data_IF_316049769572
#
_entry.id   IF_316049769572
#
_cell.length_a   1.000
_cell.length_b   1.000
_cell.length_c   1.000
_cell.angle_alpha   90.00
_cell.angle_beta   90.00
_cell.angle_gamma   90.00
#
_symmetry.space_group_name_H-M   'P 1'
#
loop_
_entity.id
_entity.type
_entity.pdbx_description
1 polymer ?
#
# COMPACT_ATOMS: atom_id res chain seq x y z
N UNK A 1 14.69 -36.77 -29.91
CA UNK A 1 14.05 -36.11 -28.57
C UNK A 1 14.32 -34.90 -28.24
N UNK A 2 13.62 -33.95 -28.76
CA UNK A 2 13.76 -32.62 -29.12
C UNK A 2 12.68 -31.83 -28.12
N UNK A 3 14.00 -31.12 -26.91
CA UNK A 3 13.39 -30.50 -25.64
C UNK A 3 12.14 -29.51 -26.00
N UNK A 4 11.01 -29.93 -25.03
CA UNK A 4 10.25 -29.27 -24.86
C UNK A 4 10.44 -28.01 -24.69
N UNK A 5 9.58 -27.05 -24.94
CA UNK A 5 10.18 -25.25 -24.63
C UNK A 5 9.54 -25.17 -24.00
N UNK A 6 9.56 -24.96 -22.79
CA UNK A 6 8.37 -24.62 -22.33
C UNK A 6 8.58 -23.04 -21.74
N UNK A 7 7.60 -22.22 -23.13
CA UNK A 7 7.42 -20.83 -22.45
C UNK A 7 6.52 -20.81 -21.81
N UNK A 8 7.47 -20.27 -20.72
CA UNK A 8 6.74 -19.11 -19.58
C UNK A 8 5.85 -18.36 -20.63
N UNK A 9 4.59 -18.39 -20.05
CA UNK A 9 3.27 -17.13 -20.66
C UNK A 9 4.12 -16.27 -19.81
N UNK A 10 4.80 -14.99 -19.79
CA UNK A 10 4.52 -13.88 -18.87
C UNK A 10 3.28 -13.08 -18.94
N UNK A 11 2.23 -13.46 -18.52
CA UNK A 11 1.61 -12.45 -17.55
C UNK A 11 1.75 -11.37 -17.52
N UNK A 12 1.53 -10.53 -18.00
CA UNK A 12 1.82 -9.11 -17.66
C UNK A 12 0.56 -8.56 -16.94
N UNK A 13 1.29 -8.73 -15.22
CA UNK A 13 0.38 -8.45 -14.43
C UNK A 13 0.55 -6.94 -14.16
N UNK A 14 -0.40 -6.31 -15.27
CA UNK A 14 -0.40 -5.05 -14.71
C UNK A 14 -1.23 -4.64 -13.79
N UNK A 15 -0.71 -4.37 -12.95
CA UNK A 15 -1.27 -3.94 -11.27
C UNK A 15 -2.14 -2.68 -11.42
N UNK A 16 -3.40 -2.80 -11.59
CA UNK A 16 -4.12 -1.89 -11.90
C UNK A 16 -4.47 -1.21 -11.19
N UNK A 17 -3.69 0.00 -10.26
CA UNK A 17 -3.57 0.99 -9.40
C UNK A 17 -4.89 1.64 -9.60
N UNK A 18 -5.21 2.10 -10.43
CA UNK A 18 -6.79 2.73 -10.81
C UNK A 18 -7.70 1.91 -10.80
N UNK A 19 -8.11 0.79 -10.75
CA UNK A 19 -8.98 -0.18 -10.31
C UNK A 19 -9.43 0.13 -8.93
N UNK A 20 -8.91 -0.27 -8.27
CA UNK A 20 -8.55 0.08 -6.52
C UNK A 20 -9.79 1.55 -6.23
N UNK A 21 -10.52 0.63 -5.69
CA UNK A 21 -11.90 1.42 -5.15
C UNK A 21 -10.78 2.43 -3.82
N UNK A 22 -10.26 3.10 -4.01
CA UNK A 22 -9.75 4.20 -2.72
C UNK A 22 -10.63 4.78 -2.07
N UNK A 23 -11.97 4.83 -2.66
CA UNK A 23 -13.00 5.71 -1.41
C UNK A 23 -13.67 4.73 -0.56
N UNK A 24 -13.57 2.95 -1.25
CA UNK A 24 -14.02 2.35 -0.06
C UNK A 24 -12.91 1.94 0.93
N UNK A 25 -11.49 1.97 0.26
CA UNK A 25 -10.72 2.06 1.69
C UNK A 25 -10.40 2.94 2.67
N UNK A 26 -10.28 4.02 1.86
CA UNK A 26 -10.57 5.44 3.12
C UNK A 26 -12.02 5.57 4.08
N UNK A 27 -12.76 4.96 3.42
CA UNK A 27 -13.83 4.64 4.34
C UNK A 27 -13.81 4.00 5.15
N UNK A 28 -13.31 2.71 5.39
CA UNK A 28 -13.44 1.39 6.03
C UNK A 28 -11.98 1.95 6.84
N UNK A 29 -10.76 2.61 6.64
CA UNK A 29 -9.58 2.66 7.39
C UNK A 29 -10.22 4.28 8.52
N UNK A 30 -11.13 5.45 8.14
CA UNK A 30 -11.69 6.24 8.69
C UNK A 30 -12.89 6.00 9.73
N UNK A 31 -13.63 4.88 9.26
CA UNK A 31 -14.32 4.13 10.73
C UNK A 31 -13.80 3.55 11.72
N UNK A 32 -12.55 2.80 11.13
CA UNK A 32 -12.08 2.32 12.79
C UNK A 32 -10.85 3.49 13.34
N UNK A 33 -10.43 4.45 12.81
CA UNK A 33 -9.73 5.67 13.35
C UNK A 33 -11.14 6.51 14.18
N UNK A 34 -12.25 6.39 13.90
CA UNK A 34 -12.69 7.16 14.55
C UNK A 34 -13.32 6.39 15.93
N UNK A 35 -13.58 5.05 15.76
CA UNK A 35 -13.96 4.06 16.65
C UNK A 35 -12.73 4.40 17.58
N UNK A 36 -11.62 4.53 17.36
CA UNK A 36 -10.05 4.40 17.94
C UNK A 36 -10.06 5.78 18.78
N UNK A 37 -10.62 6.84 18.26
CA UNK A 37 -11.05 8.10 18.98
C UNK A 37 -12.04 8.17 20.00
N UNK A 38 -13.04 7.36 19.62
CA UNK A 38 -14.05 7.06 20.48
C UNK A 38 -13.54 6.63 21.75
N UNK A 39 -13.13 5.63 21.53
CA UNK A 39 -12.44 4.50 23.05
C UNK A 39 -11.37 5.29 23.56
N UNK A 40 -10.76 6.28 23.22
CA UNK A 40 -9.51 6.83 23.81
C UNK A 40 -10.60 8.13 24.65
N UNK A 41 -11.65 8.56 23.50
CA UNK A 41 -12.49 9.85 24.31
C UNK A 41 -13.20 9.07 25.59
N UNK A 42 -13.65 7.84 25.40
CA UNK A 42 -14.37 7.55 26.96
C UNK A 42 -13.12 6.33 27.65
N UNK A 43 -11.88 6.77 27.61
CA UNK A 43 -11.22 6.39 28.55
C UNK A 43 -10.84 4.98 28.52
N UNK A 44 -11.42 3.57 27.55
CA UNK A 44 -11.28 2.67 27.30
C UNK A 44 -10.35 2.20 26.48
N UNK A 45 -9.20 1.91 27.50
CA UNK A 45 -7.39 1.54 27.00
C UNK A 45 -7.91 0.25 26.68
N UNK A 46 -8.05 -0.67 26.99
CA UNK A 46 -8.35 -2.17 26.68
C UNK A 46 -8.84 -2.27 24.91
N UNK A 47 -10.08 -1.61 24.64
CA UNK A 47 -10.80 -1.03 23.51
C UNK A 47 -9.61 -0.37 22.47
N UNK A 48 -9.57 0.70 22.75
CA UNK A 48 -8.39 1.42 22.31
C UNK A 48 -7.33 0.85 21.71
N UNK A 49 -6.61 0.05 22.16
CA UNK A 49 -5.67 -1.25 21.80
C UNK A 49 -5.89 -2.13 20.91
N UNK A 50 -7.01 -2.78 21.25
CA UNK A 50 -7.25 -4.11 20.04
C UNK A 50 -8.09 -3.50 18.93
N UNK A 51 -8.43 -1.93 18.97
CA UNK A 51 -8.65 -1.09 17.49
C UNK A 51 -7.57 -0.88 17.26
N UNK A 52 -6.37 -0.50 17.78
CA UNK A 52 -5.30 -0.08 16.78
C UNK A 52 -4.68 -1.25 16.45
N UNK A 53 -4.12 -2.25 16.94
CA UNK A 53 -4.12 -3.75 16.45
C UNK A 53 -4.98 -4.24 15.43
N UNK A 54 -5.81 -3.73 15.16
CA UNK A 54 -6.88 -3.95 14.08
C UNK A 54 -6.35 -3.02 13.00
N UNK A 55 -6.41 -2.02 13.55
CA UNK A 55 -5.99 -0.97 12.15
C UNK A 55 -4.62 -1.29 11.12
N UNK A 56 -3.53 -1.75 11.94
CA UNK A 56 -2.79 -2.23 12.12
C UNK A 56 -2.79 -3.85 10.75
N UNK A 57 -3.33 -4.52 11.24
CA UNK A 57 -3.77 -5.51 10.42
C UNK A 57 -4.21 -5.42 9.30
N UNK A 58 -5.28 -4.75 9.23
CA UNK A 58 -6.25 -3.86 7.99
C UNK A 58 -5.30 -3.64 6.51
N UNK A 59 -6.02 -4.88 5.63
CA UNK A 59 -5.62 -4.74 4.14
C UNK A 59 -5.59 -3.32 3.55
N UNK A 60 -6.76 -2.22 3.81
CA UNK A 60 -7.49 -1.04 3.68
C UNK A 60 -6.26 -0.28 4.15
N UNK A 61 -5.77 -0.22 5.56
CA UNK A 61 -4.88 1.00 5.95
C UNK A 61 -3.42 0.69 5.06
N UNK A 62 -3.05 -0.72 5.08
CA UNK A 62 -2.01 -0.92 4.59
C UNK A 62 -1.92 -0.44 3.07
N UNK A 63 -2.67 -0.69 2.31
CA UNK A 63 -3.17 -0.10 1.04
C UNK A 63 -2.50 1.24 0.46
N UNK A 64 -3.61 2.00 1.46
CA UNK A 64 -3.34 3.42 1.61
C UNK A 64 -1.88 3.69 2.24
N UNK A 65 -1.32 3.50 3.00
CA UNK A 65 -0.28 3.30 3.78
C UNK A 65 0.91 3.56 2.20
N UNK A 66 0.68 2.63 1.99
CA UNK A 66 1.77 2.25 0.32
C UNK A 66 1.37 3.12 -0.76
N UNK A 67 -0.30 3.54 -1.01
CA UNK A 67 0.03 4.51 -2.23
C UNK A 67 0.18 5.77 -1.94
N UNK A 68 0.14 6.61 -0.47
CA UNK A 68 0.80 7.51 0.18
C UNK A 68 2.34 7.39 -0.28
N UNK A 69 2.73 6.37 0.45
CA UNK A 69 4.73 6.49 0.07
C UNK A 69 4.82 6.81 -1.31
N UNK A 70 4.21 6.30 -2.14
CA UNK A 70 4.81 5.73 -3.36
C UNK A 70 4.06 7.08 -4.50
N UNK A 71 3.02 7.59 -4.44
CA UNK A 71 2.19 8.05 -5.39
C UNK A 71 2.23 9.27 -4.75
N UNK A 72 1.55 9.55 -3.22
CA UNK A 72 1.22 10.93 -2.96
C UNK A 72 2.03 11.99 -2.49
N UNK A 73 3.56 11.37 -1.91
CA UNK A 73 4.11 12.04 -1.15
C UNK A 73 5.21 12.91 -1.97
N UNK A 74 5.22 14.27 -1.49
CA UNK A 74 6.01 14.82 -2.65
C UNK A 74 7.56 14.89 -2.56
N UNK A 75 7.86 14.32 -1.44
CA UNK A 75 9.44 13.38 -1.01
C UNK A 75 9.50 12.72 -2.23
N UNK A 76 8.50 11.54 -3.06
CA UNK A 76 8.76 10.99 -3.88
C UNK A 76 10.04 11.02 -4.68
N UNK A 77 10.07 11.92 -4.90
CA UNK A 77 11.78 12.34 -5.96
C UNK A 77 12.40 12.78 -5.07
N UNK A 78 13.36 12.64 -4.16
CA UNK A 78 13.75 12.98 -2.92
C UNK A 78 14.84 11.67 -2.84
N UNK A 79 16.17 12.16 -3.25
CA UNK A 79 17.37 10.77 -2.79
C UNK A 79 17.26 10.15 -1.64
N UNK A 80 17.03 9.01 -1.26
CA UNK A 80 17.33 8.11 -0.23
C UNK A 80 18.93 8.32 0.48
N UNK A 81 18.45 7.52 1.21
CA UNK A 81 20.34 7.39 2.17
C UNK A 81 21.20 6.26 1.20
N UNK A 82 20.49 6.04 -0.23
CA UNK A 82 21.15 5.38 -1.02
C UNK A 82 21.66 6.47 -1.87
N UNK A 83 21.46 7.47 -1.79
CA UNK A 83 21.57 8.70 -2.75
C UNK A 83 20.96 8.90 -4.23
N UNK A 84 19.96 7.91 -4.69
CA UNK A 84 19.01 7.80 -5.82
C UNK A 84 17.83 8.47 -5.76
N UNK A 85 17.63 9.24 -6.54
CA UNK A 85 16.36 10.09 -6.15
C UNK A 85 15.70 10.03 -7.50
N UNK A 86 15.36 9.03 -8.46
CA UNK A 86 15.10 8.41 -9.55
C UNK A 86 14.81 7.43 -9.70
N UNK A 87 14.47 6.52 -9.85
CA UNK A 87 14.62 4.91 -10.75
C UNK A 87 14.48 5.30 -12.03
N UNK A 88 14.92 5.67 -12.91
CA UNK A 88 14.78 5.72 -13.92
C UNK A 88 14.09 4.27 -14.98
N UNK A 89 13.00 4.49 -15.40
CA UNK A 89 11.87 3.37 -15.67
C UNK A 89 12.26 3.02 -16.89
N UNK A 90 13.47 3.05 -17.77
CA UNK A 90 13.68 3.02 -19.09
C UNK A 90 15.66 2.88 -19.37
N UNK A 91 16.04 1.38 -19.36
CA UNK A 91 16.86 0.62 -20.38
C UNK A 91 16.30 -0.97 -20.42
N UNK A 92 15.43 -1.12 -21.37
CA UNK A 92 15.53 -2.51 -22.20
C UNK A 92 17.05 -2.34 -22.88
N UNK A 93 17.39 -3.34 -22.46
CA UNK A 93 18.92 -3.76 -22.98
C UNK A 93 18.30 -4.72 -24.05
N UNK A 94 18.85 -3.81 -25.76
CA UNK A 94 18.78 -4.42 -27.07
C UNK A 94 20.73 -5.41 -26.54
#
# INVERSE_FOLDING_TARGET
MSSSEYVMSQQNVRYEWNEISWRKLEKSSFKLQKRIYQASKCNDIKKMHNLQRLLLKSTSARMLAVRRVTQDNRGKKTAGIDGKANLDQKKECN
#
